data_IF_437861850864
#
_entry.id   IF_437861850864
#
_cell.length_a   1.000
_cell.length_b   1.000
_cell.length_c   1.000
_cell.angle_alpha   90.00
_cell.angle_beta   90.00
_cell.angle_gamma   90.00
#
_symmetry.space_group_name_H-M   'P 1'
#
loop_
_entity.id
_entity.type
_entity.pdbx_description
1 polymer ?
#
# COMPACT_ATOMS: atom_id res chain seq x y z
N UNK A 1 -10.30 27.87 24.39
CA UNK A 1 -8.71 27.96 25.11
C UNK A 1 -8.37 27.15 25.99
N UNK A 2 -9.17 26.53 26.93
CA UNK A 2 -9.41 25.98 27.46
C UNK A 2 -8.20 24.39 27.21
N UNK A 3 -9.03 24.11 25.68
CA UNK A 3 -8.43 22.68 25.77
C UNK A 3 -6.72 22.70 24.72
N UNK A 4 -6.25 24.08 25.05
CA UNK A 4 -5.22 23.60 24.76
C UNK A 4 -3.58 23.85 25.87
N UNK A 5 -4.18 24.49 27.25
CA UNK A 5 -3.55 24.24 28.75
C UNK A 5 -3.44 23.42 29.24
N UNK A 6 -4.62 22.25 28.92
CA UNK A 6 -4.65 21.13 29.30
C UNK A 6 -3.94 20.36 29.09
N UNK A 7 -3.88 20.67 27.24
CA UNK A 7 -2.92 19.37 26.49
C UNK A 7 -0.88 20.06 26.59
N UNK A 8 -1.18 21.27 26.86
CA UNK A 8 0.45 21.59 27.49
C UNK A 8 0.56 21.01 28.43
N UNK A 9 -0.31 20.86 29.64
CA UNK A 9 -0.07 20.35 31.26
C UNK A 9 0.43 18.77 31.28
N UNK A 10 -0.34 17.71 29.91
CA UNK A 10 -0.49 16.77 29.79
C UNK A 10 1.09 15.86 28.89
N UNK A 11 1.53 16.82 28.08
CA UNK A 11 2.61 16.62 27.61
C UNK A 11 3.74 17.07 28.59
N UNK A 12 3.79 18.05 29.53
CA UNK A 12 4.66 18.21 30.48
C UNK A 12 4.92 17.13 31.29
N UNK A 13 3.87 16.77 31.71
CA UNK A 13 3.87 15.11 32.62
C UNK A 13 4.50 14.00 31.61
N UNK A 14 4.14 13.89 30.51
CA UNK A 14 4.86 12.87 29.55
C UNK A 14 6.46 13.42 29.52
N UNK A 15 6.93 14.49 29.21
CA UNK A 15 7.96 14.04 28.93
C UNK A 15 8.78 13.78 30.55
N UNK A 16 8.13 14.39 31.47
CA UNK A 16 8.65 14.06 32.93
C UNK A 16 8.73 12.08 33.19
N UNK A 17 7.59 11.56 32.99
CA UNK A 17 7.49 10.21 32.74
C UNK A 17 8.72 9.76 31.44
N UNK A 18 8.75 10.35 30.38
CA UNK A 18 10.05 9.96 29.55
C UNK A 18 11.24 9.71 30.06
N UNK A 19 11.46 11.35 31.07
CA UNK A 19 12.71 10.92 32.03
C UNK A 19 12.89 10.11 33.25
N UNK A 20 11.59 9.77 33.55
CA UNK A 20 11.71 9.23 34.75
C UNK A 20 11.86 7.27 34.47
N UNK A 21 11.34 6.97 33.46
CA UNK A 21 11.06 5.48 33.06
C UNK A 21 12.39 4.93 32.03
N UNK A 22 13.00 6.33 31.25
CA UNK A 22 13.65 5.79 30.21
C UNK A 22 15.07 6.53 30.03
N UNK A 23 14.71 7.72 30.97
CA UNK A 23 16.58 8.66 31.17
C UNK A 23 16.29 9.64 30.23
N UNK A 24 14.97 9.54 29.54
CA UNK A 24 14.84 10.79 28.07
C UNK A 24 14.66 11.93 28.52
N UNK A 25 15.83 12.93 28.26
CA UNK A 25 15.45 14.23 28.40
C UNK A 25 14.70 15.11 26.97
N UNK A 26 13.69 15.58 26.93
CA UNK A 26 12.97 16.08 25.87
C UNK A 26 12.45 17.03 26.66
N UNK A 27 12.37 18.90 26.34
CA UNK A 27 11.34 19.79 26.00
C UNK A 27 10.40 19.39 25.45
N UNK A 28 9.42 20.10 26.39
CA UNK A 28 8.05 20.42 25.85
C UNK A 28 7.46 20.98 24.79
N UNK A 29 8.65 22.09 24.30
CA UNK A 29 8.46 22.62 22.87
C UNK A 29 9.33 21.77 22.04
N UNK A 30 9.58 20.55 21.79
CA UNK A 30 10.16 19.72 21.20
C UNK A 30 8.95 19.56 20.12
N UNK A 31 9.08 19.16 18.46
CA UNK A 31 8.08 19.12 17.79
C UNK A 31 8.05 17.52 17.92
N UNK A 32 8.89 16.56 18.14
CA UNK A 32 8.52 15.05 18.28
C UNK A 32 7.62 14.93 19.20
N UNK A 33 7.84 15.86 20.34
CA UNK A 33 7.00 14.96 21.73
C UNK A 33 5.42 14.85 21.50
N UNK A 34 4.30 15.88 21.20
CA UNK A 34 2.81 16.18 20.45
C UNK A 34 3.13 14.18 19.61
N UNK A 35 3.51 14.06 18.70
CA UNK A 35 3.63 12.88 18.02
C UNK A 35 3.83 11.63 18.95
N UNK A 36 4.64 11.63 19.55
CA UNK A 36 5.29 10.30 21.00
C UNK A 36 4.17 10.32 21.58
N UNK A 37 3.87 11.16 22.40
CA UNK A 37 2.87 11.24 22.94
C UNK A 37 1.03 10.56 22.55
N UNK A 38 0.69 11.23 21.23
CA UNK A 38 -0.26 10.76 20.56
C UNK A 38 -0.15 8.94 20.36
N UNK A 39 1.04 8.99 19.61
CA UNK A 39 1.51 7.46 19.81
C UNK A 39 0.86 6.76 20.83
N UNK A 40 1.96 7.26 22.10
CA UNK A 40 1.92 6.09 23.38
C UNK A 40 0.15 6.31 23.73
N UNK A 41 -0.38 7.18 23.53
CA UNK A 41 -1.91 7.32 24.06
C UNK A 41 -2.35 6.22 23.18
N UNK A 42 -2.28 6.04 22.00
CA UNK A 42 -2.96 4.82 21.09
C UNK A 42 -2.65 3.92 21.45
N UNK A 43 -1.78 3.85 21.99
CA UNK A 43 -0.86 2.67 22.21
C UNK A 43 -1.69 1.75 23.41
N UNK A 44 -1.76 3.02 24.58
CA UNK A 44 -1.95 2.33 25.48
C UNK A 44 -3.92 1.85 25.73
N UNK A 45 -4.79 3.10 24.77
CA UNK A 45 -6.08 2.46 24.27
C UNK A 45 -6.14 1.19 23.63
N UNK A 46 -5.69 0.93 22.53
CA UNK A 46 -4.99 -0.32 22.17
C UNK A 46 -4.81 -1.50 22.83
N UNK A 47 -4.02 -1.58 23.92
CA UNK A 47 -3.43 -2.49 24.89
C UNK A 47 -4.90 -2.91 25.67
N UNK A 48 -5.30 -1.68 26.16
CA UNK A 48 -6.94 -1.45 27.21
C UNK A 48 -8.20 -2.32 25.87
N UNK A 49 -8.25 -2.09 24.60
CA UNK A 49 -9.00 -3.03 24.27
C UNK A 49 -8.48 -4.54 23.90
N UNK A 50 -7.29 -4.67 23.65
CA UNK A 50 -7.05 -6.05 23.24
C UNK A 50 -7.01 -6.72 24.75
N UNK A 51 -6.59 -6.28 26.28
CA UNK A 51 -7.34 -7.07 27.61
C UNK A 51 -8.91 -7.52 27.53
N UNK A 52 -9.19 -6.74 27.32
CA UNK A 52 -11.05 -6.29 27.14
C UNK A 52 -11.07 -7.54 26.38
N UNK A 53 -10.82 -7.63 24.99
CA UNK A 53 -10.99 -8.94 24.20
C UNK A 53 -10.86 -10.24 24.54
N UNK A 54 -9.66 -9.92 25.17
CA UNK A 54 -8.59 -11.15 25.80
C UNK A 54 -9.97 -11.81 26.88
N UNK A 55 -10.16 -10.98 27.86
CA UNK A 55 -11.13 -11.12 28.88
C UNK A 55 -12.88 -11.89 28.20
N UNK A 56 -12.89 -11.00 27.14
CA UNK A 56 -14.74 -11.99 26.72
C UNK A 56 -14.06 -12.76 26.15
N UNK A 57 -13.05 -13.06 25.53
CA UNK A 57 -12.95 -14.26 25.09
C UNK A 57 -12.91 -15.52 25.86
N UNK A 58 -12.00 -15.38 26.89
CA UNK A 58 -11.73 -16.29 28.13
C UNK A 58 -13.27 -16.67 29.04
N UNK A 59 -14.21 -15.36 29.03
CA UNK A 59 -15.13 -15.51 29.35
C UNK A 59 -15.95 -16.46 28.73
N UNK A 60 -16.28 -16.42 27.37
CA UNK A 60 -16.97 -17.29 26.91
C UNK A 60 -16.41 -18.38 26.70
N UNK A 61 -14.97 -18.51 26.52
CA UNK A 61 -14.51 -20.07 26.31
C UNK A 61 -14.69 -21.16 28.06
N UNK A 62 -14.57 -20.60 28.88
CA UNK A 62 -14.86 -20.92 30.20
C UNK A 62 -16.45 -21.16 30.20
N UNK A 63 -17.50 -20.77 29.38
CA UNK A 63 -18.57 -21.33 29.39
C UNK A 63 -18.54 -22.32 27.87
N UNK A 64 -17.54 -22.62 27.06
CA UNK A 64 -18.01 -23.84 26.27
C UNK A 64 -17.37 -25.01 27.12
N UNK A 65 -18.59 -25.72 26.66
CA UNK A 65 -17.95 -27.20 27.50
C UNK A 65 -17.09 -27.79 26.05
N UNK A 66 -15.99 -28.40 26.83
CA UNK A 66 -15.64 -29.24 25.73
C UNK A 66 -16.08 -30.18 25.14
N UNK A 67 -15.73 -30.51 23.96
CA UNK A 67 -16.35 -32.02 23.50
C UNK A 67 -15.31 -32.62 23.68
N UNK A 68 -15.76 -33.68 25.01
CA UNK A 68 -15.37 -35.15 25.60
C UNK A 68 -15.47 -35.90 24.46
N UNK A 69 -14.45 -36.58 23.87
CA UNK A 69 -14.69 -37.46 23.04
C UNK A 69 -13.77 -39.01 24.02
N UNK A 70 -15.24 -40.22 23.43
CA UNK A 70 -15.19 -41.12 24.48
C UNK A 70 -14.53 -42.43 23.70
N UNK A 71 -13.27 -42.78 23.90
CA UNK A 71 -12.64 -44.02 22.72
C UNK A 71 -12.71 -45.61 23.25
N UNK A 72 -13.84 -46.28 23.22
CA UNK A 72 -14.15 -47.88 23.54
C UNK A 72 -13.31 -48.53 23.30
N UNK A 73 -12.31 -48.26 21.99
CA UNK A 73 -11.69 -49.57 21.32
C UNK A 73 -10.15 -49.21 21.68
N UNK A 74 -9.26 -50.13 21.25
CA UNK A 74 -8.04 -49.51 21.31
C UNK A 74 -7.91 -49.47 19.66
N UNK A 75 -7.09 -47.96 19.53
CA UNK A 75 -7.07 -47.73 17.79
C UNK A 75 -8.26 -46.63 17.57
N UNK A 76 -9.14 -46.71 18.27
CA UNK A 76 -10.40 -45.83 17.62
C UNK A 76 -9.89 -44.27 17.41
N UNK A 77 -8.68 -43.66 18.97
CA UNK A 77 -8.49 -42.55 19.12
C UNK A 77 -7.67 -41.82 17.66
N UNK A 78 -6.56 -43.17 17.49
CA UNK A 78 -5.52 -42.54 16.13
C UNK A 78 -6.24 -42.57 14.90
N UNK A 79 -7.53 -43.04 14.76
CA UNK A 79 -8.37 -42.92 13.16
C UNK A 79 -9.15 -42.13 13.49
N UNK A 80 -9.44 -41.74 14.39
CA UNK A 80 -10.05 -40.29 14.62
C UNK A 80 -9.27 -38.76 14.16
N UNK A 81 -7.97 -38.72 14.96
CA UNK A 81 -7.02 -38.08 15.03
C UNK A 81 -7.04 -37.78 13.44
N UNK A 82 -6.50 -39.14 12.74
CA UNK A 82 -5.57 -38.96 11.28
C UNK A 82 -6.85 -38.73 10.35
N UNK A 83 -8.24 -38.84 10.47
CA UNK A 83 -9.42 -38.69 9.58
C UNK A 83 -9.51 -36.80 10.39
N UNK A 84 -9.19 -35.95 11.27
CA UNK A 84 -9.69 -34.81 11.31
C UNK A 84 -8.33 -34.02 10.82
N UNK A 85 -6.80 -34.54 10.86
CA UNK A 85 -5.77 -33.84 9.83
C UNK A 85 -5.82 -34.09 8.74
N UNK A 86 -6.35 -35.15 8.06
CA UNK A 86 -6.94 -35.51 6.59
C UNK A 86 -7.56 -34.49 6.07
N UNK A 87 -8.53 -34.02 6.61
CA UNK A 87 -9.58 -32.84 6.60
C UNK A 87 -8.86 -31.78 6.37
N UNK A 88 -7.96 -31.46 7.48
CA UNK A 88 -7.27 -29.73 8.12
C UNK A 88 -6.66 -29.98 6.26
N UNK A 89 -5.59 -31.10 5.68
CA UNK A 89 -4.42 -31.26 4.90
C UNK A 89 -5.71 -30.97 3.61
N UNK A 90 -6.61 -31.44 3.43
CA UNK A 90 -7.65 -31.38 2.01
C UNK A 90 -8.15 -29.80 2.20
N UNK A 91 -8.22 -29.15 3.27
CA UNK A 91 -9.13 -27.70 3.17
C UNK A 91 -7.87 -27.11 3.29
N UNK A 92 -6.40 -27.01 3.28
CA UNK A 92 -5.41 -26.47 3.27
C UNK A 92 -4.49 -26.44 1.92
N UNK A 93 -5.22 -27.90 1.31
CA UNK A 93 -4.73 -28.13 0.11
C UNK A 93 -5.45 -27.45 -0.73
N UNK A 94 -6.91 -27.52 -0.88
CA UNK A 94 -7.61 -26.60 -1.76
C UNK A 94 -7.68 -24.98 -1.37
N UNK A 95 -7.47 -24.45 -0.42
CA UNK A 95 -7.28 -22.97 -0.03
C UNK A 95 -5.73 -22.75 -1.14
N UNK A 96 -4.58 -22.97 -0.83
CA UNK A 96 -3.70 -23.27 -0.85
C UNK A 96 -3.96 -23.14 -2.88
N UNK A 97 -4.63 -24.24 -3.68
CA UNK A 97 -4.65 -24.17 -5.06
C UNK A 97 -5.37 -22.49 -5.18
N UNK A 98 -6.11 -22.31 -4.48
CA UNK A 98 -7.16 -21.51 -4.98
C UNK A 98 -6.05 -19.93 -5.17
N UNK A 99 -5.33 -19.74 -4.00
CA UNK A 99 -4.70 -18.79 -3.96
C UNK A 99 -3.45 -18.46 -4.84
N UNK A 100 -2.58 -19.95 -5.26
CA UNK A 100 -2.07 -20.18 -6.18
C UNK A 100 -2.62 -19.93 -7.84
N UNK A 101 -3.75 -20.16 -7.72
CA UNK A 101 -4.61 -20.15 -8.83
C UNK A 101 -4.85 -18.27 -9.32
N UNK A 102 -5.84 -17.71 -8.31
CA UNK A 102 -5.62 -16.35 -8.34
C UNK A 102 -4.35 -15.73 -8.80
N UNK A 103 -3.42 -15.78 -7.68
CA UNK A 103 -1.72 -15.12 -8.26
C UNK A 103 -1.54 -15.58 -9.62
N UNK A 104 -1.93 -17.11 -10.13
CA UNK A 104 -1.42 -16.74 -11.50
C UNK A 104 -2.18 -16.27 -12.49
N UNK A 105 -3.16 -16.11 -12.07
CA UNK A 105 -4.47 -15.52 -13.06
C UNK A 105 -4.06 -13.25 -13.03
N UNK A 106 -3.89 -13.28 -11.72
CA UNK A 106 -3.23 -11.99 -11.55
C UNK A 106 -2.37 -11.68 -12.45
N UNK A 107 -1.26 -12.66 -12.74
CA UNK A 107 0.19 -12.33 -12.80
C UNK A 107 0.00 -12.24 -14.68
N UNK A 108 -0.83 -13.40 -15.26
CA UNK A 108 -0.89 -13.02 -16.41
C UNK A 108 -2.06 -11.79 -17.06
N UNK A 109 -2.33 -11.52 -16.66
CA UNK A 109 -3.41 -10.04 -17.11
C UNK A 109 -2.48 -9.31 -16.56
N UNK A 110 -1.45 -9.01 -15.30
CA UNK A 110 -0.48 -7.81 -15.60
C UNK A 110 0.61 -7.87 -16.91
N UNK A 111 1.03 -9.12 -17.22
CA UNK A 111 1.67 -9.54 -18.52
C UNK A 111 1.03 -9.18 -19.17
N UNK A 112 0.12 -9.44 -19.69
CA UNK A 112 -0.85 -8.87 -21.01
C UNK A 112 -1.46 -7.75 -20.91
N UNK A 113 -1.35 -6.55 -19.56
CA UNK A 113 -1.25 -5.17 -19.58
C UNK A 113 -0.17 -4.43 -20.03
N UNK A 114 1.30 -5.38 -19.97
CA UNK A 114 2.36 -4.82 -20.13
C UNK A 114 2.21 -5.32 -21.37
N UNK A 115 1.86 -6.20 -22.17
CA UNK A 115 2.28 -6.75 -23.56
C UNK A 115 1.01 -5.85 -24.44
N UNK A 116 -0.08 -4.81 -23.55
CA UNK A 116 -1.12 -4.24 -24.86
C UNK A 116 -0.11 -3.01 -24.67
N UNK A 117 0.29 -2.21 -23.34
CA UNK A 117 1.11 -0.76 -23.59
C UNK A 117 2.11 -1.00 -24.45
N UNK A 118 2.78 -1.97 -24.43
CA UNK A 118 4.12 -2.13 -25.28
C UNK A 118 3.52 -1.71 -27.11
N UNK A 119 2.42 -2.70 -27.37
CA UNK A 119 1.86 -2.24 -28.91
C UNK A 119 1.11 -1.43 -28.70
N UNK A 120 0.54 -0.86 -27.75
CA UNK A 120 0.21 0.97 -28.09
C UNK A 120 1.02 1.99 -28.26
N UNK A 121 2.33 1.99 -27.57
CA UNK A 121 2.99 2.45 -27.76
C UNK A 121 3.92 2.55 -28.71
N UNK A 122 3.96 1.29 -29.21
CA UNK A 122 4.88 0.69 -30.83
C UNK A 122 3.50 1.26 -31.93
N UNK A 123 2.55 1.26 -31.71
CA UNK A 123 1.54 1.95 -32.87
C UNK A 123 1.90 3.37 -32.66
N UNK A 124 1.76 4.15 -31.76
CA UNK A 124 2.16 5.71 -31.26
C UNK A 124 2.86 5.98 -32.27
N UNK A 125 4.19 5.51 -31.95
CA UNK A 125 6.04 5.31 -32.42
C UNK A 125 5.66 4.91 -33.59
N UNK A 126 5.09 4.19 -34.89
CA UNK A 126 4.56 4.15 -36.24
C UNK A 126 4.15 5.26 -36.86
N UNK A 127 3.17 6.01 -35.90
CA UNK A 127 2.47 7.39 -36.87
C UNK A 127 3.87 7.95 -36.39
N UNK A 128 4.52 7.94 -35.60
CA UNK A 128 5.83 9.17 -35.37
C UNK A 128 7.00 8.93 -36.40
N UNK A 129 7.24 7.80 -36.56
CA UNK A 129 8.46 7.77 -37.58
C UNK A 129 7.91 7.92 -39.05
N UNK A 130 7.29 8.92 -39.94
CA UNK A 130 7.03 9.61 -40.84
C UNK A 130 7.76 10.86 -40.44
N UNK A 131 7.76 11.11 -39.78
CA UNK A 131 8.10 12.68 -38.78
C UNK A 131 9.64 13.03 -38.78
N UNK A 132 10.01 11.81 -38.44
CA UNK A 132 11.53 11.38 -37.87
C UNK A 132 12.21 11.64 -39.55
N UNK A 133 13.16 12.82 -39.32
CA UNK A 133 13.94 13.04 -40.25
C UNK A 133 15.52 12.92 -39.57
N UNK A 134 16.20 11.87 -40.69
CA UNK A 134 17.67 11.34 -40.20
C UNK A 134 18.23 12.52 -41.26
N UNK A 135 19.40 12.96 -40.26
CA UNK A 135 20.36 13.76 -40.72
C UNK A 135 21.85 13.02 -40.48
N UNK A 136 22.71 13.40 -41.26
CA UNK A 136 24.12 12.68 -41.70
C UNK A 136 24.83 12.26 -40.22
N UNK A 137 24.85 13.12 -39.08
CA UNK A 137 25.08 12.79 -38.02
C UNK A 137 24.41 11.84 -36.97
N UNK A 138 23.72 11.17 -37.26
CA UNK A 138 22.54 10.29 -36.42
C UNK A 138 21.09 10.70 -35.65
N UNK A 139 21.16 12.06 -35.68
CA UNK A 139 20.01 12.56 -35.09
C UNK A 139 18.56 12.55 -35.29
N UNK A 140 18.12 11.68 -34.36
CA UNK A 140 15.94 12.08 -34.37
C UNK A 140 15.60 13.03 -34.12
N UNK A 141 14.93 13.50 -35.30
CA UNK A 141 14.34 15.43 -34.89
C UNK A 141 12.61 14.82 -35.29
N UNK A 142 11.92 15.38 -33.99
CA UNK A 142 10.52 14.74 -34.72
C UNK A 142 10.31 16.48 -35.32
N UNK A 143 9.53 17.10 -36.37
CA UNK A 143 8.98 18.07 -36.98
C UNK A 143 7.55 18.21 -36.89
N UNK A 144 7.15 19.41 -35.76
CA UNK A 144 5.72 19.49 -35.61
C UNK A 144 5.57 20.87 -36.43
N UNK A 145 4.74 20.57 -37.39
CA UNK A 145 4.22 21.87 -38.87
C UNK A 145 3.26 22.12 -37.71
N UNK A 146 3.67 23.49 -37.23
CA UNK A 146 2.13 24.46 -36.79
C UNK A 146 1.69 25.11 -37.66
N UNK A 147 0.71 24.62 -38.34
CA UNK A 147 -0.31 25.62 -39.05
C UNK A 147 -1.00 26.56 -38.36
N UNK A 148 -0.53 27.99 -38.81
CA UNK A 148 -1.41 29.28 -38.31
C UNK A 148 -2.47 28.98 -38.88
N UNK A 149 -3.22 28.23 -38.66
CA UNK A 149 -5.01 29.25 -38.95
C UNK A 149 -5.42 28.35 -37.64
N UNK A 150 -6.13 28.58 -36.48
CA UNK A 150 -7.61 28.53 -35.64
C UNK A 150 -6.85 27.87 -34.70
N UNK A 151 -6.67 28.26 -33.53
CA UNK A 151 -6.99 27.65 -32.11
C UNK A 151 -6.81 26.81 -32.07
N UNK A 152 -6.03 25.97 -32.00
CA UNK A 152 -5.15 24.54 -30.76
C UNK A 152 -4.11 25.04 -29.72
N UNK A 153 -4.50 24.74 -28.62
CA UNK A 153 -3.51 24.54 -27.44
C UNK A 153 -2.52 24.85 -27.46
N UNK A 154 -1.57 25.51 -26.84
CA UNK A 154 0.05 25.94 -26.81
C UNK A 154 0.60 25.02 -25.67
N UNK A 155 1.29 24.12 -26.72
CA UNK A 155 2.34 23.53 -26.02
C UNK A 155 3.61 24.09 -26.17
N UNK A 156 4.07 24.02 -24.74
CA UNK A 156 5.29 25.20 -23.99
C UNK A 156 6.49 24.28 -24.21
N UNK A 157 7.23 24.72 -24.82
CA UNK A 157 8.25 24.47 -25.32
C UNK A 157 9.59 25.23 -24.74
N UNK A 158 10.42 23.98 -24.09
CA UNK A 158 10.99 24.78 -23.45
C UNK A 158 12.80 24.35 -24.89
N UNK A 159 13.22 25.10 -24.53
CA UNK A 159 14.82 25.26 -25.18
C UNK A 159 15.97 24.92 -24.50
N UNK A 160 16.46 24.03 -24.53
CA UNK A 160 17.56 23.37 -23.75
C UNK A 160 19.03 23.85 -24.49
N UNK A 161 19.22 23.69 -25.83
CA UNK A 161 20.05 24.46 -26.58
C UNK A 161 19.50 24.86 -27.96
N UNK A 162 20.72 25.15 -28.50
CA UNK A 162 20.70 25.80 -29.71
C UNK A 162 20.64 24.76 -30.88
N UNK A 163 20.33 23.58 -30.64
CA UNK A 163 20.12 22.48 -31.19
C UNK A 163 19.32 21.34 -30.72
N UNK A 164 18.67 21.48 -29.29
CA UNK A 164 17.75 20.48 -28.46
C UNK A 164 16.89 21.16 -28.28
N UNK A 165 15.47 20.66 -28.55
CA UNK A 165 14.53 21.04 -28.35
C UNK A 165 13.99 19.78 -27.23
N UNK A 166 13.15 19.85 -26.14
CA UNK A 166 12.64 19.13 -25.05
C UNK A 166 11.22 19.65 -25.25
N UNK A 167 10.21 18.70 -25.77
CA UNK A 167 9.17 18.85 -25.97
C UNK A 167 8.59 18.17 -24.68
N UNK A 168 7.44 18.81 -23.78
CA UNK A 168 6.77 18.63 -22.72
C UNK A 168 4.92 17.88 -23.60
N UNK A 169 5.24 16.73 -23.73
CA UNK A 169 3.12 15.87 -23.80
C UNK A 169 3.10 16.00 -22.25
N UNK A 170 2.35 17.15 -21.99
CA UNK A 170 1.61 17.60 -21.41
C UNK A 170 0.09 16.37 -20.74
N UNK A 171 0.06 15.90 -19.46
CA UNK A 171 -0.93 15.31 -19.66
C UNK A 171 -1.89 16.09 -18.69
N UNK A 172 -3.68 15.92 -19.42
CA UNK A 172 -4.70 17.23 -18.78
C UNK A 172 -4.30 17.77 -17.57
N UNK A 173 -4.37 19.17 -17.69
CA UNK A 173 -4.58 19.98 -16.28
C UNK A 173 -6.46 19.92 -16.41
N UNK A 174 -7.15 19.20 -15.74
CA UNK A 174 -8.09 20.09 -14.66
C UNK A 174 -8.88 20.89 -15.22
N UNK A 175 -10.20 20.86 -15.88
CA UNK A 175 -11.54 21.42 -15.60
C UNK A 175 -11.72 21.27 -14.68
N UNK A 176 -11.54 22.90 -13.86
CA UNK A 176 -11.80 23.99 -13.11
C UNK A 176 -12.95 24.02 -13.26
N UNK A 177 -14.25 24.08 -12.61
CA UNK A 177 -15.56 24.53 -12.50
C UNK A 177 -16.13 23.58 -10.97
#
# INVERSE_FOLDING_TARGET
MEQSDKLKRELRAYCAFLLTEYELLYSPADPIIPALYAIHKDMQLNNRKNMDIAALISAASSKMKPQVFHFNSPGEAFKFQLGITLRWILIGALVFGFVWTASWVWSARKDLDKAKKIIEHSKVTDKLIPYVKTDADGSYFIEFMVTRQGNKEVMKVAKIDKNTIRVYLGKDSISAK
#
